data_IF_227557664969
#
_entry.id   IF_227557664969
#
_cell.length_a   1.000
_cell.length_b   1.000
_cell.length_c   1.000
_cell.angle_alpha   90.00
_cell.angle_beta   90.00
_cell.angle_gamma   90.00
#
_symmetry.space_group_name_H-M   'P 1'
#
loop_
_entity.id
_entity.type
_entity.pdbx_description
1 polymer ?
#
# COMPACT_ATOMS: atom_id res chain seq x y z
N UNK A 1 39.44 20.51 2.48
CA UNK A 1 38.44 21.69 1.90
C UNK A 1 37.16 21.06 0.98
N UNK A 2 38.11 20.92 -0.20
CA UNK A 2 37.74 20.17 -0.61
C UNK A 2 36.39 18.40 -0.79
N UNK A 3 37.36 17.44 0.12
CA UNK A 3 36.34 16.26 0.54
C UNK A 3 35.57 17.09 1.77
N UNK A 4 35.13 18.17 1.88
CA UNK A 4 34.11 18.16 3.53
C UNK A 4 32.84 18.76 2.46
N UNK A 5 33.15 19.06 1.43
CA UNK A 5 32.08 19.62 0.54
C UNK A 5 31.66 18.39 -0.31
N UNK A 6 32.33 17.80 -0.55
CA UNK A 6 31.80 16.70 -1.29
C UNK A 6 30.67 15.74 -0.13
N UNK A 7 31.64 15.56 0.92
CA UNK A 7 30.51 14.62 1.90
C UNK A 7 29.85 15.70 1.97
N UNK A 8 29.25 17.17 2.44
CA UNK A 8 28.06 18.05 2.95
C UNK A 8 27.29 17.52 1.59
N UNK A 9 27.43 17.80 0.57
CA UNK A 9 26.61 17.44 -0.96
C UNK A 9 26.10 16.09 -1.54
N UNK A 10 26.44 14.92 -0.57
CA UNK A 10 25.80 13.57 -0.53
C UNK A 10 25.33 13.16 0.50
N UNK A 11 25.52 13.95 1.70
CA UNK A 11 24.42 13.60 2.82
C UNK A 11 23.10 14.54 2.23
N UNK A 12 23.41 16.11 2.19
CA UNK A 12 22.09 16.55 1.47
C UNK A 12 21.53 15.85 0.44
N UNK A 13 22.27 14.71 -0.55
CA UNK A 13 21.34 14.48 -1.56
C UNK A 13 20.50 13.25 -0.83
N UNK A 14 21.28 12.79 -0.07
CA UNK A 14 20.66 11.34 0.43
C UNK A 14 19.18 11.71 1.50
N UNK A 15 19.53 12.64 2.15
CA UNK A 15 18.43 13.30 2.64
C UNK A 15 17.13 13.54 1.93
N UNK A 16 17.14 14.16 1.00
CA UNK A 16 15.83 14.15 -0.26
C UNK A 16 15.92 12.33 -0.84
N UNK A 17 16.26 11.52 -0.65
CA UNK A 17 16.25 10.16 -1.42
C UNK A 17 15.41 9.28 -0.76
N UNK A 18 15.88 9.65 1.14
CA UNK A 18 14.91 8.44 1.46
C UNK A 18 13.44 8.92 1.89
N UNK A 19 12.63 8.15 1.11
CA UNK A 19 11.73 7.63 1.31
C UNK A 19 11.77 6.64 2.00
N UNK A 20 11.90 6.95 3.56
CA UNK A 20 11.37 6.19 4.61
C UNK A 20 10.26 5.42 3.85
N UNK A 21 9.32 4.43 3.41
CA UNK A 21 8.54 3.45 2.89
C UNK A 21 8.72 2.71 4.11
N UNK A 22 8.61 3.43 5.77
CA UNK A 22 8.28 2.64 6.76
C UNK A 22 6.78 2.24 6.49
N UNK A 23 6.98 0.67 5.88
CA UNK A 23 5.67 0.32 5.03
C UNK A 23 4.80 0.07 6.46
N UNK A 24 3.72 0.73 6.70
CA UNK A 24 3.01 0.66 7.79
C UNK A 24 2.32 -0.78 7.97
N UNK A 25 3.15 -1.64 8.84
CA UNK A 25 2.42 -2.60 9.20
C UNK A 25 2.03 -3.13 10.38
N UNK A 26 0.30 -3.29 9.87
CA UNK A 26 -0.24 -3.94 11.62
C UNK A 26 -0.44 -5.06 11.71
N UNK A 27 -1.05 -5.67 13.34
CA UNK A 27 -0.82 -7.25 13.58
C UNK A 27 -2.37 -7.32 13.16
N UNK A 28 -2.91 -8.14 12.18
CA UNK A 28 -4.46 -8.26 12.19
C UNK A 28 -4.37 -10.10 12.11
N UNK A 29 -5.21 -10.12 12.60
CA UNK A 29 -5.24 -11.80 12.88
C UNK A 29 -5.57 -12.69 11.74
N UNK A 30 -5.54 -11.80 10.40
CA UNK A 30 -5.74 -12.75 9.38
C UNK A 30 -4.95 -12.74 8.56
N UNK A 31 -4.05 -12.19 8.91
CA UNK A 31 -2.51 -12.68 8.28
C UNK A 31 -1.99 -13.58 9.37
N UNK A 32 -1.68 -14.52 9.40
CA UNK A 32 -0.74 -15.78 10.09
C UNK A 32 0.35 -16.47 9.14
N UNK A 33 1.42 -16.66 10.19
CA UNK A 33 2.45 -16.98 9.34
C UNK A 33 1.95 -18.47 8.28
N UNK A 34 2.57 -18.17 6.90
CA UNK A 34 2.04 -18.63 5.97
C UNK A 34 1.56 -18.20 4.61
N UNK A 35 0.56 -16.99 4.92
CA UNK A 35 -0.25 -16.35 4.38
C UNK A 35 0.57 -15.02 3.75
N UNK A 36 1.88 -15.33 3.45
CA UNK A 36 2.87 -14.16 2.84
C UNK A 36 2.03 -13.66 1.61
N UNK A 37 2.08 -12.55 1.27
CA UNK A 37 1.20 -12.29 -0.10
C UNK A 37 -0.03 -12.12 -0.14
N UNK A 38 -0.79 -12.71 0.79
CA UNK A 38 -2.14 -12.44 0.67
C UNK A 38 -2.90 -11.26 0.55
N UNK A 39 -4.01 -10.39 0.33
CA UNK A 39 -4.45 -9.56 0.15
C UNK A 39 -6.02 -9.55 0.62
N UNK A 40 -5.61 -8.37 1.70
CA UNK A 40 -6.74 -7.91 2.43
C UNK A 40 -7.56 -6.73 2.17
N UNK A 41 -8.98 -6.13 1.90
CA UNK A 41 -9.57 -5.47 1.65
C UNK A 41 -8.77 -3.73 2.96
N UNK A 42 -8.31 -2.67 2.99
CA UNK A 42 -8.70 -2.05 4.37
C UNK A 42 -10.06 -1.44 4.52
N UNK A 43 -10.56 -1.24 5.71
CA UNK A 43 -11.69 -1.32 6.34
C UNK A 43 -12.07 0.49 6.51
N UNK A 44 -11.39 1.28 6.07
CA UNK A 44 -11.72 2.64 5.89
C UNK A 44 -11.25 3.51 4.45
N UNK A 45 -10.35 2.67 3.84
CA UNK A 45 -10.15 3.82 2.61
C UNK A 45 -10.12 2.33 1.78
N UNK A 46 -10.82 2.70 0.44
CA UNK A 46 -10.81 1.73 -0.84
C UNK A 46 -9.56 1.80 -1.57
N UNK A 47 -9.03 3.02 -1.47
CA UNK A 47 -7.67 3.01 -2.22
C UNK A 47 -6.26 2.54 -1.50
N UNK A 48 -6.76 2.03 -0.64
CA UNK A 48 -5.22 0.85 0.05
C UNK A 48 -5.91 -0.75 0.25
N UNK A 49 -5.09 -1.70 0.56
CA UNK A 49 -5.29 -2.88 0.79
C UNK A 49 -3.84 -3.04 1.92
N UNK A 50 -4.46 -4.07 2.31
CA UNK A 50 -3.05 -4.94 2.93
C UNK A 50 -2.51 -6.24 2.26
N UNK A 51 -0.79 -6.12 2.54
CA UNK A 51 -0.43 -7.35 1.90
C UNK A 51 -0.08 -7.86 3.25
N UNK A 52 -0.40 -9.53 3.62
CA UNK A 52 0.30 -9.73 4.16
C UNK A 52 1.94 -10.34 4.28
N UNK A 53 3.15 -9.75 4.96
CA UNK A 53 4.07 -9.88 5.12
C UNK A 53 4.84 -10.59 6.72
N UNK A 54 5.17 -11.55 6.92
CA UNK A 54 5.69 -12.52 8.33
C UNK A 54 4.51 -12.75 8.92
N UNK A 55 3.20 -12.40 9.03
CA UNK A 55 2.04 -12.62 10.03
C UNK A 55 1.97 -11.32 10.47
N UNK A 56 2.13 -10.02 9.25
CA UNK A 56 1.95 -8.85 9.72
C UNK A 56 0.97 -8.26 8.32
N UNK A 57 -0.08 -7.18 8.64
CA UNK A 57 -0.44 -6.54 7.69
C UNK A 57 -0.22 -5.27 6.93
N UNK A 58 0.81 -4.97 5.87
CA UNK A 58 1.17 -3.95 5.50
C UNK A 58 0.63 -3.31 4.71
N UNK A 59 0.14 -2.05 5.05
CA UNK A 59 -0.69 -1.30 4.00
C UNK A 59 0.05 -1.37 2.38
N UNK A 60 -0.92 -1.02 1.64
CA UNK A 60 -0.40 -1.08 0.12
C UNK A 60 -1.24 0.06 -0.39
N UNK A 61 -1.06 0.80 -1.21
CA UNK A 61 -1.53 1.88 -1.94
C UNK A 61 -2.01 1.37 -3.24
N UNK A 62 -3.22 1.27 -4.17
CA UNK A 62 -3.38 1.33 -5.30
C UNK A 62 -2.80 2.51 -6.13
N UNK A 63 -3.13 2.37 -7.35
CA UNK A 63 -2.91 3.85 -8.24
C UNK A 63 -3.55 4.86 -8.02
N UNK A 64 -3.35 5.84 -8.16
CA UNK A 64 -4.19 7.36 -8.01
C UNK A 64 -5.80 6.68 -8.88
N UNK A 65 -6.76 6.74 -7.97
CA UNK A 65 -8.22 7.01 -8.88
C UNK A 65 -8.61 5.34 -8.94
N UNK A 66 -8.02 4.25 -7.91
CA UNK A 66 -8.24 3.16 -8.44
C UNK A 66 -8.76 2.53 -7.17
N UNK A 67 -9.83 1.45 -6.89
CA UNK A 67 -9.69 1.04 -5.23
C UNK A 67 -9.52 -0.34 -5.47
N UNK A 68 -9.05 -1.18 -4.38
CA UNK A 68 -9.20 -2.35 -4.33
C UNK A 68 -10.32 -3.20 -4.79
N UNK A 69 -10.28 -4.26 -5.47
CA UNK A 69 -11.13 -5.06 -5.51
C UNK A 69 -10.78 -6.76 -4.59
N UNK A 70 -11.42 -6.47 -3.55
CA UNK A 70 -11.09 -7.77 -2.44
C UNK A 70 -11.53 -9.01 -3.18
N UNK A 71 -12.43 -9.26 -4.36
CA UNK A 71 -12.53 -10.76 -4.97
C UNK A 71 -11.50 -10.67 -6.14
N UNK A 72 -11.13 -10.05 -7.07
CA UNK A 72 -10.16 -9.99 -7.95
C UNK A 72 -8.48 -9.97 -7.24
N UNK A 73 -8.46 -9.16 -6.06
CA UNK A 73 -7.45 -9.04 -5.67
C UNK A 73 -6.75 -8.50 -6.69
N UNK A 74 -7.30 -7.30 -7.31
CA UNK A 74 -6.59 -5.95 -7.79
C UNK A 74 -6.96 -5.07 -8.10
N UNK A 75 -6.46 -3.77 -8.08
CA UNK A 75 -6.65 -2.26 -8.42
C UNK A 75 -7.76 -2.42 -9.45
N UNK A 76 -8.53 -1.47 -8.99
CA UNK A 76 -9.84 -1.62 -10.35
C UNK A 76 -10.90 -0.10 -10.31
N UNK A 77 -11.01 0.07 -11.37
CA UNK A 77 -12.12 1.50 -11.13
C UNK A 77 -12.99 1.08 -9.93
N UNK A 78 -13.12 2.40 -9.74
CA UNK A 78 -13.94 2.53 -7.98
C UNK A 78 -15.78 1.40 -7.88
N UNK A 79 -16.06 1.89 -9.20
CA UNK A 79 -17.41 1.06 -9.57
C UNK A 79 -17.43 -0.59 -9.82
N UNK A 80 -16.35 -1.00 -10.36
CA UNK A 80 -15.88 -2.40 -10.31
C UNK A 80 -15.48 -3.01 -8.84
N UNK A 81 -14.63 -2.06 -8.12
CA UNK A 81 -14.28 -2.51 -7.49
C UNK A 81 -14.86 -2.97 -6.47
N UNK A 82 -15.87 -2.18 -6.10
CA UNK A 82 -17.60 -2.42 -5.27
C UNK A 82 -16.60 -2.18 -3.46
N UNK A 83 -15.68 -1.21 -2.98
CA UNK A 83 -14.94 -1.38 -1.63
C UNK A 83 -16.11 -0.30 -1.66
N UNK A 84 -16.46 0.76 -1.74
CA UNK A 84 -16.87 1.65 -1.08
C UNK A 84 -18.41 1.73 -1.71
N UNK A 85 -18.91 1.63 0.16
CA UNK A 85 -20.52 1.16 0.33
C UNK A 85 -21.27 3.06 -0.08
N UNK A 86 -21.07 3.78 -0.70
CA UNK A 86 -21.47 5.55 -0.83
C UNK A 86 -21.20 5.34 -2.57
N UNK A 87 -20.52 4.24 -2.79
CA UNK A 87 -20.55 4.28 -4.79
C UNK A 87 -21.79 3.27 -5.06
N UNK A 88 -21.81 3.33 -6.66
CA UNK A 88 -23.24 2.13 -7.09
C UNK A 88 -22.17 1.14 -7.63
N UNK A 89 -21.98 -0.06 -6.80
CA UNK A 89 -21.44 -1.52 -7.66
C UNK A 89 -22.03 -1.77 -9.06
N UNK A 90 -21.19 -1.78 -9.69
CA UNK A 90 -21.42 -1.97 -11.14
C UNK A 90 -19.78 -2.68 -11.83
N UNK A 91 -19.91 -4.33 -11.21
CA UNK A 91 -18.86 -5.36 -11.54
C UNK A 91 -18.87 -5.90 -13.22
N UNK A 92 -20.17 -5.46 -13.79
CA UNK A 92 -20.06 -6.19 -15.05
C UNK A 92 -19.37 -4.99 -16.48
N UNK A 93 -18.80 -4.30 -15.75
CA UNK A 93 -17.97 -3.46 -16.70
C UNK A 93 -16.81 -3.97 -17.67
#
# INVERSE_FOLDING_TARGET
MKFVSVVLLVLLSTILLSSSSAQDCIVISRCQPGNDGYLLPHYEDCNRYFRCEGGLACVQNCPTGLHFNAYHGVCEDPLTACCDIYLPCNPTR
#
